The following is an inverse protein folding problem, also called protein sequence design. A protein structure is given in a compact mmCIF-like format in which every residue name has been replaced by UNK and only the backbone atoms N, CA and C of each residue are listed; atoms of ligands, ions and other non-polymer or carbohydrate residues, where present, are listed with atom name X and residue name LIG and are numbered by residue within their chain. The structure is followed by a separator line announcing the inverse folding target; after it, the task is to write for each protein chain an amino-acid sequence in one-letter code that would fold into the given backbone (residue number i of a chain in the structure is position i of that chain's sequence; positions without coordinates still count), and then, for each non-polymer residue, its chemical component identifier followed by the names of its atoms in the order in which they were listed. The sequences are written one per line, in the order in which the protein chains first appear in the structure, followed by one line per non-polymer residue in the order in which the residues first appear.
data_IF_153895439573
#
_entry.id   IF_153895439573
#
_cell.length_a   1.000
_cell.length_b   1.000
_cell.length_c   1.000
_cell.angle_alpha   90.00
_cell.angle_beta   90.00
_cell.angle_gamma   90.00
#
_symmetry.space_group_name_H-M   'P 1'
#
loop_
_entity.id
_entity.type
_entity.pdbx_description
1 polymer ?
#
# COMPACT_ATOMS: atom_id res chain seq x y z
N UNK A 1 11.56 -19.23 -16.13
CA UNK A 1 10.48 -18.90 -15.81
C UNK A 1 9.91 -19.50 -14.84
N UNK A 2 9.27 -19.74 -13.97
CA UNK A 2 8.57 -19.91 -12.75
C UNK A 2 7.38 -20.51 -13.81
N UNK A 3 6.74 -21.74 -13.76
CA UNK A 3 5.59 -22.19 -14.51
C UNK A 3 3.95 -21.51 -13.88
N UNK A 4 4.47 -20.92 -12.45
CA UNK A 4 3.03 -20.72 -11.78
C UNK A 4 2.93 -19.14 -11.37
N UNK A 5 1.72 -18.57 -11.90
CA UNK A 5 1.60 -17.46 -11.59
C UNK A 5 1.69 -17.45 -9.81
N UNK A 6 2.26 -16.41 -9.35
CA UNK A 6 2.56 -15.92 -7.99
C UNK A 6 1.48 -14.72 -7.62
N UNK A 7 0.72 -15.21 -6.34
CA UNK A 7 0.61 -13.74 -5.97
C UNK A 7 1.53 -13.30 -4.99
N UNK A 8 1.31 -11.62 -5.04
CA UNK A 8 2.41 -10.93 -4.41
C UNK A 8 1.78 -9.62 -3.50
N UNK A 9 1.92 -9.55 -2.24
CA UNK A 9 1.46 -8.63 -1.53
C UNK A 9 2.80 -7.42 -0.89
N UNK A 10 2.65 -6.56 -1.76
CA UNK A 10 3.56 -5.55 -1.45
C UNK A 10 3.14 -4.45 0.59
N UNK A 11 4.00 -4.73 0.85
CA UNK A 11 3.52 -3.52 2.50
C UNK A 11 4.54 -2.46 2.27
N UNK A 12 4.12 -1.09 2.04
CA UNK A 12 4.91 0.30 2.28
C UNK A 12 4.57 1.16 3.28
N UNK A 13 5.40 1.78 3.63
CA UNK A 13 5.53 3.22 4.61
C UNK A 13 5.24 4.09 3.82
N UNK A 14 5.49 4.07 2.43
CA UNK A 14 5.19 5.24 1.42
C UNK A 14 4.17 5.24 0.75
N UNK A 15 4.01 6.81 -0.19
CA UNK A 15 3.22 6.46 -1.23
C UNK A 15 3.62 6.13 -2.37
N UNK A 16 3.11 4.83 -2.94
CA UNK A 16 3.87 4.23 -3.66
C UNK A 16 3.79 4.69 -5.40
N UNK A 17 2.47 5.73 -5.39
CA UNK A 17 2.59 6.42 -7.03
C UNK A 17 2.20 7.71 -6.50
N UNK A 18 2.54 8.95 -7.39
CA UNK A 18 3.66 9.04 -7.68
C UNK A 18 4.83 9.12 -6.94
N UNK A 19 5.65 7.87 -7.86
CA UNK A 19 7.02 7.67 -6.69
C UNK A 19 8.00 9.13 -6.90
N UNK A 20 8.45 9.62 -5.59
CA UNK A 20 9.04 10.39 -5.75
C UNK A 20 11.07 9.90 -6.00
N UNK A 21 11.23 9.68 -5.12
CA UNK A 21 12.88 9.07 -5.00
C UNK A 21 12.71 7.90 -4.10
N UNK A 22 14.07 7.40 -4.29
CA UNK A 22 14.91 6.33 -3.08
C UNK A 22 13.80 5.54 -2.73
N UNK A 23 13.36 5.14 -1.43
CA UNK A 23 12.49 3.86 -1.20
C UNK A 23 11.55 3.87 -2.19
N UNK A 24 10.55 4.82 -2.03
CA UNK A 24 8.99 4.91 -2.96
C UNK A 24 9.25 4.34 -4.37
N UNK A 25 10.71 4.68 -5.19
CA UNK A 25 11.06 4.45 -6.49
C UNK A 25 11.12 3.02 -6.49
N UNK A 26 12.16 2.73 -5.32
CA UNK A 26 12.40 1.60 -5.84
C UNK A 26 11.22 0.21 -5.52
N UNK A 27 10.55 0.23 -4.43
CA UNK A 27 9.44 0.17 -4.42
C UNK A 27 8.53 -0.08 -5.36
N UNK A 28 8.24 1.29 -6.41
CA UNK A 28 7.91 1.29 -7.31
C UNK A 28 8.06 -0.42 -8.70
N UNK A 29 9.20 -0.05 -8.52
CA UNK A 29 9.96 -0.68 -9.64
C UNK A 29 9.86 -2.30 -9.36
N UNK A 30 9.98 -2.60 -7.96
CA UNK A 30 9.71 -3.86 -7.98
C UNK A 30 8.52 -4.36 -8.03
N UNK A 31 7.38 -3.31 -7.54
CA UNK A 31 5.91 -3.83 -8.13
C UNK A 31 5.86 -4.22 -9.72
N UNK A 32 6.36 -3.13 -10.33
CA UNK A 32 6.04 -3.54 -11.58
C UNK A 32 7.33 -5.02 -12.19
N UNK A 33 8.21 -5.04 -11.84
CA UNK A 33 8.82 -6.71 -11.68
C UNK A 33 7.77 -7.49 -11.51
N UNK A 34 7.46 -7.59 -10.31
CA UNK A 34 6.42 -8.41 -9.54
C UNK A 34 5.16 -8.65 -10.58
N UNK A 35 4.61 -7.87 -11.23
CA UNK A 35 3.51 -7.76 -12.30
C UNK A 35 4.37 -8.83 -13.26
N UNK A 36 5.23 -8.86 -13.41
CA UNK A 36 5.43 -10.32 -14.97
C UNK A 36 5.50 -11.30 -14.36
N UNK A 37 4.89 -11.55 -13.12
CA UNK A 37 4.92 -13.22 -12.31
C UNK A 37 3.41 -13.36 -11.78
N UNK A 38 2.87 -12.68 -11.91
CA UNK A 38 1.42 -12.49 -11.30
C UNK A 38 0.42 -11.28 -10.76
N UNK A 39 -0.17 -11.53 -10.15
CA UNK A 39 -1.40 -10.42 -9.82
C UNK A 39 -0.47 -10.18 -7.92
N UNK A 40 -0.13 -8.56 -8.03
CA UNK A 40 -0.15 -7.21 -6.97
C UNK A 40 -0.48 -6.65 -6.30
N UNK A 41 -0.89 -6.88 -5.30
CA UNK A 41 -2.09 -6.14 -4.10
C UNK A 41 -0.70 -5.54 -3.61
N UNK A 42 -1.82 -4.06 -3.32
CA UNK A 42 -0.56 -2.90 -1.97
C UNK A 42 -1.37 -2.61 -1.29
N UNK A 43 -0.44 -3.07 0.14
CA UNK A 43 -0.99 -2.03 1.56
C UNK A 43 0.38 -1.17 2.02
N UNK A 44 -0.56 0.42 2.07
CA UNK A 44 0.49 1.54 1.94
C UNK A 44 -0.20 1.98 3.27
N UNK A 45 1.28 2.43 4.15
CA UNK A 45 1.01 2.81 5.58
C UNK A 45 1.55 4.16 5.80
N UNK A 46 1.02 5.41 5.16
CA UNK A 46 1.87 6.80 5.12
C UNK A 46 0.83 7.77 5.89
N UNK A 47 1.41 8.85 6.09
CA UNK A 47 0.64 10.20 6.42
C UNK A 47 0.26 10.71 5.25
N UNK A 48 -1.28 11.25 5.63
CA UNK A 48 -1.69 12.06 4.38
C UNK A 48 -2.26 11.36 3.39
N UNK A 49 -3.22 11.71 2.54
CA UNK A 49 -4.19 11.06 1.53
C UNK A 49 -3.41 10.85 0.41
N UNK A 50 -3.82 9.80 -0.86
CA UNK A 50 -3.46 9.60 -2.00
C UNK A 50 -3.70 10.72 -2.86
N UNK A 51 -3.33 10.59 -4.21
CA UNK A 51 -3.84 11.84 -4.92
C UNK A 51 -5.48 11.49 -5.55
N UNK A 52 -6.12 12.18 -5.62
CA UNK A 52 -7.82 11.99 -5.56
C UNK A 52 -7.67 11.33 -6.75
N UNK A 53 -7.25 11.56 -7.96
CA UNK A 53 -7.43 10.75 -9.35
C UNK A 53 -6.10 9.51 -9.71
N UNK A 54 -5.70 8.76 -9.04
CA UNK A 54 -4.82 8.10 -10.28
C UNK A 54 -4.81 6.61 -8.93
N UNK A 55 -6.14 5.59 -9.54
CA UNK A 55 -5.54 4.22 -9.81
C UNK A 55 -3.82 3.69 -9.63
N UNK A 56 -3.21 2.99 -8.74
CA UNK A 56 -1.75 2.85 -9.21
C UNK A 56 -1.72 2.27 -10.21
N UNK A 57 -0.68 2.38 -11.26
CA UNK A 57 -1.03 1.79 -12.75
C UNK A 57 -0.76 0.49 -12.62
N UNK A 58 -1.63 -0.72 -13.31
CA UNK A 58 -1.97 -1.42 -13.59
C UNK A 58 -1.71 -2.72 -12.10
N UNK A 59 -2.07 -1.75 -11.30
CA UNK A 59 -2.25 -2.48 -9.99
C UNK A 59 -3.77 -2.61 -9.83
N UNK A 60 -4.34 -3.60 -9.33
CA UNK A 60 -5.95 -3.31 -9.33
C UNK A 60 -6.17 -3.40 -7.81
N UNK A 61 -5.16 -3.47 -7.21
CA UNK A 61 -5.67 -3.92 -5.32
C UNK A 61 -5.19 -3.21 -4.79
N UNK A 62 -5.63 -1.57 -4.59
CA UNK A 62 -4.34 -0.96 -3.50
C UNK A 62 -5.19 -0.50 -2.29
N UNK A 63 -4.94 -1.11 -1.31
CA UNK A 63 -5.28 -0.49 0.12
C UNK A 63 -4.78 0.61 0.91
N UNK A 64 -4.87 2.03 0.99
CA UNK A 64 -3.93 3.37 1.71
C UNK A 64 -4.28 3.29 3.35
N UNK A 65 -3.86 3.05 4.25
CA UNK A 65 -4.31 3.13 5.31
C UNK A 65 -3.44 4.58 5.61
N UNK A 66 -4.20 5.66 5.88
CA UNK A 66 -3.87 7.10 6.44
C UNK A 66 -3.42 7.21 8.31
N UNK A 67 -2.27 7.20 8.35
CA UNK A 67 -2.24 7.07 9.90
C UNK A 67 -2.45 8.29 10.54
N UNK A 68 -2.47 9.16 9.59
CA UNK A 68 -2.98 10.64 10.90
C UNK A 68 -5.21 10.45 10.85
N UNK A 69 -5.25 9.80 10.24
CA UNK A 69 -6.69 9.19 10.56
C UNK A 69 -7.07 9.14 11.81
N UNK A 70 -7.73 9.75 12.59
CA UNK A 70 -8.23 9.72 13.62
C UNK A 70 -8.83 8.80 13.58
N UNK A 71 -8.49 7.56 14.56
CA UNK A 71 -9.62 6.03 14.66
C UNK A 71 -10.65 6.50 15.29
N UNK A 72 -11.80 6.04 14.97
CA UNK A 72 -13.38 6.03 15.47
C UNK A 72 -13.23 5.98 16.41
N UNK A 73 -14.05 7.05 17.15
CA UNK A 73 -14.02 7.03 18.61
C UNK A 73 -14.47 6.03 19.62
N UNK A 74 -14.99 4.62 19.10
CA UNK A 74 -15.43 3.31 19.18
C UNK A 74 -14.48 2.23 19.58
N UNK A 75 -13.31 2.45 18.59
CA UNK A 75 -11.53 1.70 18.66
C UNK A 75 -10.83 2.29 19.85
N UNK A 76 -10.96 3.98 19.91
CA UNK A 76 -10.33 4.33 21.12
C UNK A 76 -10.83 3.49 22.98
N UNK A 77 -12.15 3.59 22.42
CA UNK A 77 -12.50 3.16 24.18
C UNK A 77 -12.70 2.16 24.34
N UNK A 78 -12.42 1.08 23.16
CA UNK A 78 -11.76 -0.64 23.18
C UNK A 78 -10.88 -0.54 24.34
N UNK A 79 -9.42 0.27 24.11
CA UNK A 79 -8.31 0.33 24.17
C UNK A 79 -8.33 0.81 25.65
N UNK A 80 -8.67 1.50 25.73
CA UNK A 80 -9.28 2.93 27.41
C UNK A 80 -9.87 1.20 28.29
N UNK A 81 -10.38 0.49 28.21
CA UNK A 81 -11.04 -0.21 28.64
C UNK A 81 -10.53 -1.41 29.28
N UNK A 82 -9.33 -1.76 28.52
CA UNK A 82 -8.04 -3.04 29.06
C UNK A 82 -7.29 -2.31 29.61
N UNK A 83 -6.84 -1.40 29.97
CA UNK A 83 -6.28 -0.92 31.49
C UNK A 83 -7.19 -0.49 32.59
#
# INVERSE_FOLDING_TARGET
MLNTSVRTLCITRDLPYPPRSDAPLRNWQNMNLMQQYGDVAVFSVFRGEPPPKKTLPRIQHWYHYNIDQKRPFKERLKRDSLH
#
